data_IF_688513789224
#
_entry.id   IF_688513789224
#
_cell.length_a   1.000
_cell.length_b   1.000
_cell.length_c   1.000
_cell.angle_alpha   90.00
_cell.angle_beta   90.00
_cell.angle_gamma   90.00
#
_symmetry.space_group_name_H-M   'P 1'
#
loop_
_entity.id
_entity.type
_entity.pdbx_description
1 polymer ?
#
# COMPACT_ATOMS: atom_id res chain seq x y z
N UNK A 1 26.48 25.77 -0.63
CA UNK A 1 25.94 24.61 -1.15
C UNK A 1 24.41 25.35 0.42
N UNK A 2 23.60 25.63 -0.86
CA UNK A 2 22.11 26.12 -0.23
C UNK A 2 21.56 25.39 -0.04
N UNK A 3 21.62 24.42 1.62
CA UNK A 3 21.22 23.93 2.10
C UNK A 3 19.69 24.55 2.68
N UNK A 4 18.26 24.28 1.50
CA UNK A 4 17.18 24.58 1.91
C UNK A 4 16.97 23.54 3.55
N UNK A 5 16.14 24.93 4.46
CA UNK A 5 16.25 24.53 6.15
C UNK A 5 15.87 22.83 5.89
N UNK A 6 16.63 22.24 6.67
CA UNK A 6 16.19 21.00 7.11
C UNK A 6 14.94 20.42 7.33
N UNK A 7 14.40 21.11 8.28
CA UNK A 7 12.94 21.03 8.23
C UNK A 7 12.02 20.69 7.04
N UNK A 8 12.19 21.45 6.18
CA UNK A 8 11.50 21.43 4.89
C UNK A 8 11.59 20.27 4.44
N UNK A 9 12.89 19.53 4.29
CA UNK A 9 13.23 18.41 3.68
C UNK A 9 12.54 17.14 4.65
N UNK A 10 12.18 17.37 6.08
CA UNK A 10 11.73 16.51 6.99
C UNK A 10 10.22 16.52 7.02
N UNK A 11 9.74 17.38 6.02
CA UNK A 11 8.00 18.02 5.89
C UNK A 11 7.78 16.97 4.89
N UNK A 12 8.95 17.39 4.15
CA UNK A 12 8.29 16.39 2.35
C UNK A 12 8.27 14.75 2.87
N UNK A 13 9.61 14.53 3.16
CA UNK A 13 9.91 12.86 3.80
C UNK A 13 8.38 12.59 4.75
N UNK A 14 7.96 13.40 5.89
CA UNK A 14 6.78 13.28 6.35
C UNK A 14 5.81 13.06 5.57
N UNK A 15 5.52 14.26 4.64
CA UNK A 15 4.29 13.50 3.36
C UNK A 15 4.44 12.29 2.69
N UNK A 16 5.32 12.28 2.27
CA UNK A 16 5.31 10.77 1.70
C UNK A 16 5.47 9.85 3.16
N UNK A 17 5.83 10.16 3.94
CA UNK A 17 5.86 8.73 5.00
C UNK A 17 4.29 8.47 5.83
N UNK A 18 3.88 6.99 5.22
CA UNK A 18 2.04 6.87 6.12
C UNK A 18 1.43 7.04 5.10
N UNK A 19 1.33 7.32 4.03
CA UNK A 19 0.07 7.25 2.55
C UNK A 19 0.15 6.35 2.58
N UNK A 20 -1.16 5.28 2.65
CA UNK A 20 -1.75 4.11 2.43
C UNK A 20 -3.36 4.19 2.99
N UNK A 21 -4.00 3.27 1.69
CA UNK A 21 -5.24 2.84 2.11
C UNK A 21 -5.45 2.13 3.27
N UNK A 22 -4.87 1.37 3.73
CA UNK A 22 -4.89 -0.07 4.21
C UNK A 22 -5.90 0.27 5.61
N UNK A 23 -5.45 1.11 6.65
CA UNK A 23 -7.11 1.38 7.38
C UNK A 23 -7.96 1.45 7.02
N UNK A 24 -8.54 1.47 5.89
CA UNK A 24 -10.01 2.18 4.89
C UNK A 24 -10.36 0.61 4.51
N UNK A 25 -9.26 -0.27 4.05
CA UNK A 25 -9.33 -1.40 3.14
C UNK A 25 -10.47 -2.12 4.03
N UNK A 26 -10.53 -2.13 5.24
CA UNK A 26 -12.04 -3.22 6.12
C UNK A 26 -13.24 -2.28 6.01
N UNK A 27 -13.53 -1.33 5.70
CA UNK A 27 -14.76 -0.72 5.03
C UNK A 27 -15.19 -1.32 3.60
N UNK A 28 -14.56 -1.57 2.70
CA UNK A 28 -14.99 -2.57 1.46
C UNK A 28 -15.96 -3.51 1.62
N UNK A 29 -16.89 -3.41 1.69
CA UNK A 29 -18.06 -4.54 1.71
C UNK A 29 -17.90 -5.31 0.33
N UNK A 30 -17.58 -4.73 -1.24
CA UNK A 30 -17.83 -5.36 -1.76
C UNK A 30 -17.14 -6.89 -2.60
N UNK A 31 -17.28 -7.68 -2.87
CA UNK A 31 -17.24 -8.38 -3.40
C UNK A 31 -15.81 -8.02 -4.35
N UNK A 32 -14.31 -8.34 -4.19
CA UNK A 32 -13.03 -7.82 -4.39
C UNK A 32 -12.11 -8.95 -4.76
N UNK A 33 -12.03 -9.04 -5.83
CA UNK A 33 -10.62 -10.26 -6.67
C UNK A 33 -9.22 -9.24 -7.06
N UNK A 34 -8.49 -9.70 -5.88
CA UNK A 34 -7.08 -9.52 -6.01
C UNK A 34 -6.01 -9.97 -6.79
N UNK A 35 -5.48 -9.63 -7.64
CA UNK A 35 -4.64 -10.73 -8.60
C UNK A 35 -3.22 -10.01 -8.28
N UNK A 36 -1.99 -10.79 -8.06
CA UNK A 36 -1.19 -10.83 -8.10
C UNK A 36 -0.03 -11.58 -8.54
N UNK A 37 0.94 -11.31 -9.51
CA UNK A 37 2.28 -11.98 -9.70
C UNK A 37 3.34 -12.65 -8.63
N UNK A 38 4.03 -13.50 -8.91
CA UNK A 38 4.57 -13.79 -7.77
C UNK A 38 6.12 -13.14 -8.25
N UNK A 39 6.27 -12.94 -9.49
CA UNK A 39 7.23 -12.47 -10.19
C UNK A 39 7.20 -11.32 -10.48
N UNK A 40 6.69 -10.33 -9.83
CA UNK A 40 6.33 -8.72 -10.24
C UNK A 40 7.49 -8.13 -9.05
N UNK A 41 8.51 -7.67 -9.91
CA UNK A 41 9.36 -7.38 -9.05
C UNK A 41 9.68 -5.54 -8.54
N UNK A 42 8.16 -4.91 -9.29
CA UNK A 42 7.62 -3.59 -8.20
C UNK A 42 6.81 -3.55 -7.47
N UNK A 43 5.90 -4.37 -7.25
CA UNK A 43 5.10 -4.87 -6.51
C UNK A 43 5.12 -6.12 -5.23
N UNK A 44 5.86 -6.31 -4.70
CA UNK A 44 5.53 -7.41 -3.35
C UNK A 44 4.47 -7.89 -3.63
N UNK A 45 4.17 -9.46 -3.49
CA UNK A 45 2.66 -10.22 -3.27
C UNK A 45 1.85 -9.69 -1.76
N UNK A 46 3.70 -9.84 -0.95
CA UNK A 46 3.23 -9.72 0.88
C UNK A 46 1.95 -8.20 0.75
N UNK A 47 2.10 -7.19 -0.05
CA UNK A 47 1.11 -6.22 -0.40
C UNK A 47 -0.25 -6.85 -0.85
N UNK A 48 -0.45 -7.70 -1.79
CA UNK A 48 -1.85 -8.47 -2.10
C UNK A 48 -2.31 -9.47 -0.94
N UNK A 49 -1.10 -10.30 -0.33
CA UNK A 49 -1.65 -10.95 1.10
C UNK A 49 -2.52 -10.25 2.20
N UNK A 50 -1.52 -8.70 2.57
CA UNK A 50 -2.16 -7.88 3.28
C UNK A 50 -3.14 -7.45 3.49
N UNK A 51 -4.07 -6.68 1.75
CA UNK A 51 -5.13 -6.63 1.24
C UNK A 51 -6.07 -7.42 1.53
N UNK A 52 -5.92 -8.50 0.91
CA UNK A 52 -6.70 -9.47 1.36
C UNK A 52 -6.81 -10.22 2.66
N UNK A 53 -6.14 -9.79 3.71
CA UNK A 53 -6.52 -10.37 4.82
C UNK A 53 -7.54 -8.89 5.75
N UNK A 54 -7.54 -8.06 4.68
CA UNK A 54 -8.08 -6.46 5.73
C UNK A 54 -9.17 -6.28 4.25
N UNK A 55 -9.71 -6.91 3.59
CA UNK A 55 -10.74 -6.15 2.70
C UNK A 55 -11.41 -8.11 2.60
N UNK A 56 -12.54 -7.38 3.48
CA UNK A 56 -13.53 -9.09 4.47
C UNK A 56 -13.94 -9.56 3.59
N UNK A 57 -13.96 -9.56 2.16
CA UNK A 57 -15.51 -10.12 0.98
C UNK A 57 -14.09 -9.96 -0.30
N UNK A 58 -12.84 -10.05 0.14
CA UNK A 58 -11.80 -10.58 -0.98
C UNK A 58 -11.37 -11.98 -1.55
N UNK A 59 -11.09 -12.27 -2.83
CA UNK A 59 -10.18 -13.28 -2.97
C UNK A 59 -9.04 -13.49 -3.61
N UNK A 60 -7.77 -13.95 -3.07
CA UNK A 60 -6.57 -13.83 -4.09
C UNK A 60 -6.33 -14.85 -5.31
N UNK A 61 -5.94 -14.43 -5.80
CA UNK A 61 -4.91 -15.63 -7.01
C UNK A 61 -3.82 -14.85 -7.26
N UNK A 62 -3.09 -15.56 -6.97
CA UNK A 62 -1.32 -15.58 -7.54
C UNK A 62 -1.07 -16.29 -8.40
N UNK A 63 -0.22 -15.60 -9.57
CA UNK A 63 -0.22 -16.04 -10.79
C UNK A 63 1.84 -16.29 -10.77
#
# INVERSE_FOLDING_TARGET
SRSGPSRGYYYQLLAAVGWTSLPLLPRLRLPTLILAGDDDPLTPVVNARIMHRLISSSELHVY
#
